data_IF_089771577624
#
_entry.id   IF_089771577624
#
_cell.length_a   1.000
_cell.length_b   1.000
_cell.length_c   1.000
_cell.angle_alpha   90.00
_cell.angle_beta   90.00
_cell.angle_gamma   90.00
#
_symmetry.space_group_name_H-M   'P 1'
#
loop_
_entity.id
_entity.type
_entity.pdbx_description
1 polymer ?
#
# COMPACT_ATOMS: atom_id res chain seq x y z
N UNK A 1 -67.22 36.95 28.10
CA UNK A 1 -65.84 37.13 28.17
C UNK A 1 -64.68 37.34 29.52
N UNK A 2 -64.23 36.82 29.45
CA UNK A 2 -63.47 35.86 28.84
C UNK A 2 -62.64 34.71 29.06
N UNK A 3 -62.50 33.74 28.41
CA UNK A 3 -62.49 32.25 28.05
C UNK A 3 -60.95 31.72 28.49
N UNK A 4 -60.41 30.48 29.33
CA UNK A 4 -59.06 30.10 28.85
C UNK A 4 -59.14 28.85 28.93
N UNK A 5 -59.07 28.26 28.21
CA UNK A 5 -58.67 26.80 27.78
C UNK A 5 -57.68 26.46 27.72
N UNK A 6 -56.69 25.69 29.14
CA UNK A 6 -55.62 25.27 29.22
C UNK A 6 -55.77 23.39 28.49
N UNK A 7 -55.42 23.55 27.24
CA UNK A 7 -55.35 22.36 26.84
C UNK A 7 -53.40 22.04 27.57
N UNK A 8 -53.19 21.08 28.23
CA UNK A 8 -52.21 20.18 28.09
C UNK A 8 -52.29 19.04 27.53
N UNK A 9 -50.47 19.14 26.99
CA UNK A 9 -50.16 18.03 25.56
C UNK A 9 -50.14 16.89 26.83
N UNK A 10 -51.05 16.29 26.45
CA UNK A 10 -50.97 14.67 26.74
C UNK A 10 -50.14 14.40 25.58
N UNK A 11 -48.69 13.60 25.74
CA UNK A 11 -47.47 13.50 25.19
C UNK A 11 -48.21 12.21 24.63
N UNK A 12 -48.98 11.96 23.58
CA UNK A 12 -49.81 10.85 22.98
C UNK A 12 -48.32 10.01 22.59
N UNK A 13 -47.58 9.58 22.91
CA UNK A 13 -46.50 8.95 22.48
C UNK A 13 -47.54 7.35 22.03
N UNK A 14 -47.92 7.81 21.08
CA UNK A 14 -48.83 6.26 20.16
C UNK A 14 -47.32 5.59 20.18
N UNK A 15 -47.70 3.86 19.53
CA UNK A 15 -46.15 3.03 19.28
C UNK A 15 -45.75 3.53 18.04
N UNK A 16 -46.81 3.46 16.91
CA UNK A 16 -46.28 3.94 15.48
C UNK A 16 -45.56 5.02 15.22
N UNK A 17 -45.73 5.90 16.59
CA UNK A 17 -44.53 7.22 16.29
C UNK A 17 -43.69 7.05 16.83
N UNK A 18 -43.10 5.98 17.28
CA UNK A 18 -41.72 5.13 18.33
C UNK A 18 -41.42 4.47 17.50
N UNK A 19 -41.84 3.70 16.57
CA UNK A 19 -41.69 2.46 15.41
C UNK A 19 -41.48 3.66 14.40
N UNK A 20 -42.12 4.27 14.18
CA UNK A 20 -41.51 5.64 12.90
C UNK A 20 -40.19 6.58 12.76
N UNK A 21 -39.84 6.95 14.33
CA UNK A 21 -39.03 7.54 14.51
C UNK A 21 -37.38 6.44 14.49
N UNK A 22 -37.97 5.36 15.09
CA UNK A 22 -36.64 4.43 15.18
C UNK A 22 -36.81 3.77 14.16
N UNK A 23 -37.19 3.73 12.86
CA UNK A 23 -37.19 3.11 11.77
C UNK A 23 -36.00 4.30 10.91
N UNK A 24 -36.45 5.48 10.91
CA UNK A 24 -35.90 6.57 10.40
C UNK A 24 -34.85 6.87 10.93
N UNK A 25 -34.48 6.79 12.30
CA UNK A 25 -32.88 6.79 12.74
C UNK A 25 -32.18 5.64 12.50
N UNK A 26 -32.53 4.07 12.24
CA UNK A 26 -32.19 2.87 11.74
C UNK A 26 -31.79 3.13 10.33
N UNK A 27 -32.39 4.06 9.35
CA UNK A 27 -32.38 4.08 8.01
C UNK A 27 -31.24 5.20 8.19
N UNK A 28 -31.29 6.50 8.88
CA UNK A 28 -30.15 6.93 8.97
C UNK A 28 -28.76 6.38 9.56
N UNK A 29 -28.82 5.74 10.48
CA UNK A 29 -27.32 5.28 11.44
C UNK A 29 -27.11 4.01 9.95
N UNK A 30 -28.24 3.38 9.34
CA UNK A 30 -27.58 1.99 8.39
C UNK A 30 -27.10 3.17 7.35
N UNK A 31 -27.41 3.87 6.47
CA UNK A 31 -26.85 5.11 5.49
C UNK A 31 -25.52 5.94 6.19
N UNK A 32 -24.98 5.78 7.25
CA UNK A 32 -24.20 6.30 7.89
C UNK A 32 -23.19 5.15 7.85
N UNK A 33 -23.45 4.26 8.81
CA UNK A 33 -22.60 2.59 8.61
C UNK A 33 -22.24 2.39 6.71
N UNK A 34 -23.02 2.36 6.14
CA UNK A 34 -22.55 2.22 4.90
C UNK A 34 -21.55 3.21 4.40
N UNK A 35 -21.72 4.60 4.06
CA UNK A 35 -20.98 5.82 3.74
C UNK A 35 -19.77 5.26 4.06
N UNK A 36 -19.42 5.22 5.78
CA UNK A 36 -18.20 4.78 6.29
C UNK A 36 -18.13 3.58 6.03
N UNK A 37 -18.23 2.03 5.66
CA UNK A 37 -17.94 1.08 5.09
C UNK A 37 -17.08 1.15 3.92
N UNK A 38 -17.99 2.10 2.82
CA UNK A 38 -17.56 2.27 1.58
C UNK A 38 -16.36 3.04 1.68
N UNK A 39 -16.42 4.13 2.50
CA UNK A 39 -15.12 5.15 2.74
C UNK A 39 -13.39 3.78 3.18
N UNK A 40 -13.77 3.34 4.29
CA UNK A 40 -12.67 2.67 4.45
C UNK A 40 -12.32 1.60 3.71
N UNK A 41 -13.51 1.07 2.51
CA UNK A 41 -12.83 0.08 1.73
C UNK A 41 -12.00 0.76 0.55
N UNK A 42 -12.09 1.75 0.22
CA UNK A 42 -11.74 2.75 -0.66
C UNK A 42 -10.24 2.99 -0.02
N UNK A 43 -10.38 3.54 1.33
CA UNK A 43 -8.67 3.81 1.53
C UNK A 43 -8.06 2.79 1.59
N UNK A 44 -8.56 1.28 1.98
CA UNK A 44 -8.02 -0.04 2.03
C UNK A 44 -7.20 -0.37 0.56
N UNK A 45 -8.51 -0.06 -0.50
CA UNK A 45 -7.88 -0.34 -2.11
C UNK A 45 -6.97 0.83 -2.63
N UNK A 46 -7.01 1.80 -1.79
CA UNK A 46 -6.39 2.78 -2.70
C UNK A 46 -4.56 2.72 -1.79
N UNK A 47 -4.36 2.13 -0.81
CA UNK A 47 -3.08 1.80 0.25
C UNK A 47 -2.41 0.33 -0.73
N UNK A 48 -3.27 -0.18 -1.48
CA UNK A 48 -2.71 -1.46 -2.03
C UNK A 48 -1.08 -1.31 -3.25
N UNK A 49 -1.69 0.04 -3.79
CA UNK A 49 -0.70 0.51 -4.94
C UNK A 49 0.53 0.92 -4.28
N UNK A 50 1.56 0.40 -3.70
CA UNK A 50 3.12 0.61 -3.81
C UNK A 50 3.37 1.39 -4.57
N UNK A 51 4.78 2.18 -4.43
CA UNK A 51 5.45 2.50 -5.54
C UNK A 51 6.15 1.82 -5.94
N UNK A 52 5.89 1.33 -7.56
CA UNK A 52 6.47 0.16 -8.42
C UNK A 52 7.99 0.75 -8.35
N UNK A 53 8.69 0.38 -7.42
CA UNK A 53 10.04 0.55 -7.32
C UNK A 53 10.68 -0.24 -9.10
N UNK A 54 10.75 0.64 -10.24
CA UNK A 54 11.65 0.09 -11.25
C UNK A 54 13.14 -0.05 -10.94
N UNK A 55 13.25 -1.77 -10.77
CA UNK A 55 14.21 -2.08 -10.38
C UNK A 55 15.13 -2.10 -11.31
N UNK A 56 16.39 -0.99 -11.70
CA UNK A 56 16.77 -0.95 -12.56
C UNK A 56 17.69 -2.17 -12.89
N UNK A 57 17.80 -2.73 -14.37
CA UNK A 57 17.70 -3.98 -14.79
C UNK A 57 19.27 -4.42 -14.19
N UNK A 58 19.80 -5.17 -14.05
CA UNK A 58 21.46 -5.60 -13.84
C UNK A 58 22.00 -6.33 -14.66
N UNK A 59 22.52 -5.71 -15.97
CA UNK A 59 23.64 -6.56 -16.83
C UNK A 59 24.98 -6.86 -16.51
N UNK A 60 24.92 -8.37 -16.44
CA UNK A 60 26.45 -8.86 -16.20
C UNK A 60 27.03 -8.94 -17.65
N UNK A 61 28.07 -9.01 -17.56
CA UNK A 61 29.60 -9.48 -18.33
C UNK A 61 30.69 -10.15 -17.44
N UNK A 62 30.99 -11.05 -18.25
CA UNK A 62 32.32 -12.01 -17.77
C UNK A 62 33.53 -11.00 -17.75
N UNK A 63 34.35 -10.83 -16.72
CA UNK A 63 35.93 -9.97 -16.69
C UNK A 63 36.25 -10.23 -17.67
N UNK A 64 37.13 -9.83 -18.54
CA UNK A 64 38.42 -10.21 -19.29
C UNK A 64 39.63 -10.38 -18.64
N UNK A 65 39.87 -9.33 -17.66
CA UNK A 65 40.68 -9.04 -17.14
C UNK A 65 41.17 -10.05 -15.53
N UNK A 66 39.95 -10.63 -15.21
CA UNK A 66 40.43 -11.13 -13.90
C UNK A 66 40.53 -12.37 -14.16
N UNK A 67 41.81 -13.61 -13.47
CA UNK A 67 42.61 -14.71 -14.06
C UNK A 67 42.22 -15.61 -12.51
N UNK A 68 41.92 -16.53 -12.85
CA UNK A 68 42.04 -17.65 -11.42
C UNK A 68 40.05 -17.74 -10.75
N UNK A 69 40.22 -18.92 -9.71
CA UNK A 69 38.91 -18.54 -9.04
C UNK A 69 38.80 -17.01 -8.29
N UNK A 70 37.45 -16.53 -8.13
CA UNK A 70 36.93 -15.90 -7.47
C UNK A 70 36.68 -15.80 -6.27
N UNK A 71 37.47 -15.46 -5.30
CA UNK A 71 37.87 -15.54 -4.15
C UNK A 71 37.14 -14.45 -3.22
N UNK A 72 37.24 -13.25 -3.39
CA UNK A 72 37.10 -12.02 -3.18
C UNK A 72 36.30 -10.72 -3.95
N UNK A 73 35.20 -10.57 -3.64
CA UNK A 73 33.93 -9.16 -4.52
C UNK A 73 34.77 -8.49 -4.22
N UNK A 74 35.32 -8.07 -3.79
CA UNK A 74 36.53 -6.67 -4.08
C UNK A 74 36.85 -6.35 -4.84
N UNK A 75 37.69 -7.51 -5.06
CA UNK A 75 39.01 -7.40 -5.81
C UNK A 75 38.42 -7.70 -7.62
N UNK A 76 37.23 -8.62 -7.72
CA UNK A 76 36.67 -8.75 -8.75
C UNK A 76 35.55 -7.39 -9.34
N UNK A 77 35.20 -6.47 -8.04
CA UNK A 77 34.67 -4.90 -8.40
C UNK A 77 35.83 -4.14 -8.64
N UNK A 78 36.98 -4.05 -8.48
CA UNK A 78 37.93 -3.34 -8.29
C UNK A 78 38.21 -3.76 -10.16
N UNK A 79 38.94 -4.32 -10.31
CA UNK A 79 38.94 -5.07 -11.87
C UNK A 79 38.19 -4.60 -12.68
N UNK A 80 37.00 -4.94 -12.32
CA UNK A 80 35.44 -4.19 -13.76
C UNK A 80 35.33 -2.79 -13.36
N UNK A 81 36.21 -2.19 -12.28
CA UNK A 81 35.91 -0.80 -12.26
C UNK A 81 36.64 -0.61 -13.51
N UNK A 82 38.05 -1.35 -13.36
CA UNK A 82 39.06 -0.70 -14.66
C UNK A 82 38.98 -1.60 -15.76
N UNK A 83 37.54 -2.21 -15.77
CA UNK A 83 37.00 -2.48 -17.20
C UNK A 83 36.04 -1.62 -17.38
N UNK A 84 35.60 -0.49 -17.14
CA UNK A 84 33.96 0.60 -17.03
C UNK A 84 33.21 0.10 -16.53
N UNK A 85 33.31 -1.17 -15.94
CA UNK A 85 31.75 -1.24 -15.18
C UNK A 85 31.88 -1.01 -14.02
N UNK A 86 30.68 0.00 -12.96
CA UNK A 86 30.68 0.34 -11.82
C UNK A 86 30.43 -0.95 -10.76
N UNK A 87 30.14 -2.14 -11.47
CA UNK A 87 30.35 -3.34 -9.90
C UNK A 87 30.80 -4.71 -10.70
N UNK A 88 30.87 -5.54 -9.61
CA UNK A 88 31.24 -6.32 -10.18
C UNK A 88 31.05 -7.52 -9.00
N UNK A 89 30.66 -8.84 -9.26
CA UNK A 89 30.42 -10.02 -8.19
C UNK A 89 30.89 -11.41 -8.78
N UNK A 90 31.93 -12.13 -7.54
CA UNK A 90 32.25 -13.95 -7.69
C UNK A 90 30.57 -14.30 -8.34
N UNK A 91 30.35 -15.22 -9.38
CA UNK A 91 29.02 -16.01 -9.21
C UNK A 91 29.69 -17.56 -10.10
N UNK A 92 28.63 -18.63 -9.46
CA UNK A 92 28.82 -20.05 -9.71
C UNK A 92 30.14 -20.62 -9.70
N UNK A 93 29.81 -22.17 -9.93
CA UNK A 93 30.73 -23.10 -9.55
C UNK A 93 31.98 -22.94 -9.51
N UNK A 94 33.10 -22.27 -10.29
CA UNK A 94 34.04 -21.96 -11.05
C UNK A 94 34.63 -20.83 -10.29
N UNK A 95 33.70 -20.45 -9.46
CA UNK A 95 33.84 -19.15 -8.97
C UNK A 95 34.17 -17.65 -9.90
N UNK A 96 33.43 -17.29 -10.82
CA UNK A 96 34.33 -16.47 -11.88
C UNK A 96 33.84 -15.29 -11.37
N UNK A 97 34.88 -13.81 -11.94
CA UNK A 97 34.07 -12.33 -11.78
C UNK A 97 33.34 -12.25 -12.96
N UNK A 98 32.42 -11.36 -13.01
CA UNK A 98 31.01 -11.22 -13.55
C UNK A 98 31.04 -9.75 -13.60
N UNK A 99 31.20 -8.71 -14.07
CA UNK A 99 31.29 -6.98 -14.26
C UNK A 99 29.72 -6.75 -14.16
N UNK A 100 29.14 -5.83 -13.54
CA UNK A 100 27.84 -5.58 -13.78
C UNK A 100 27.62 -4.07 -13.62
N UNK A 101 26.45 -3.90 -14.46
CA UNK A 101 26.58 -2.73 -14.80
C UNK A 101 24.69 -2.25 -14.90
N UNK A 102 23.84 -1.36 -14.80
CA UNK A 102 22.79 -1.03 -14.63
C UNK A 102 21.96 -0.51 -16.29
N UNK A 103 21.10 -1.33 -16.97
CA UNK A 103 20.74 -1.29 -18.27
C UNK A 103 18.90 -1.58 -17.68
#
# INVERSE_FOLDING_TARGET
IPHTHTHSPLVSTSPLSRVSTTLSLKMKLSMRLISAVLLVFMIFVATGMGPVTVEARTCESKSHRFKGPCVSGNNCKNVCHNEGFPGGRCRGFRRRCYCTRHC
#
